data_IF_332898449422
#
_entry.id   IF_332898449422
#
_cell.length_a   1.000
_cell.length_b   1.000
_cell.length_c   1.000
_cell.angle_alpha   90.00
_cell.angle_beta   90.00
_cell.angle_gamma   90.00
#
_symmetry.space_group_name_H-M   'P 1'
#
loop_
_entity.id
_entity.type
_entity.pdbx_description
1 polymer ?
#
# COMPACT_ATOMS: atom_id res chain seq x y z
N UNK A 1 4.75 -15.86 -6.51
CA UNK A 1 3.98 -15.09 -5.48
C UNK A 1 2.43 -14.46 -6.56
N UNK A 2 1.26 -15.33 -5.45
CA UNK A 2 -0.07 -14.65 -6.31
C UNK A 2 -0.69 -14.20 -5.33
N UNK A 3 -0.12 -12.44 -4.97
CA UNK A 3 -0.80 -11.43 -4.19
C UNK A 3 -2.60 -11.56 -5.05
N UNK A 4 -3.81 -11.55 -4.09
CA UNK A 4 -5.31 -11.12 -4.59
C UNK A 4 -5.87 -10.56 -3.69
N UNK A 5 -5.38 -9.18 -4.37
CA UNK A 5 -6.07 -7.41 -3.40
C UNK A 5 -7.45 -7.37 -4.26
N UNK A 6 -8.08 -6.88 -3.69
CA UNK A 6 -9.35 -5.70 -3.68
C UNK A 6 -9.17 -3.90 -3.01
N UNK A 7 -9.22 -3.32 -4.22
CA UNK A 7 -9.15 -1.77 -3.88
C UNK A 7 -10.62 -1.08 -3.86
N UNK A 8 -10.99 -0.61 -2.88
CA UNK A 8 -12.32 -0.11 -2.24
C UNK A 8 -11.80 1.35 -2.41
N UNK A 9 -12.87 2.12 -3.35
CA UNK A 9 -12.29 3.42 -3.24
C UNK A 9 -13.57 4.15 -2.32
N UNK A 10 -13.87 6.11 -1.82
CA UNK A 10 -14.78 6.76 -1.82
C UNK A 10 -15.47 5.88 0.05
N UNK A 11 -14.12 5.43 0.51
CA UNK A 11 -15.20 4.62 1.82
C UNK A 11 -15.46 5.94 2.93
N UNK A 12 -16.01 5.33 3.88
CA UNK A 12 -15.76 5.99 5.58
C UNK A 12 -14.98 5.59 6.08
N UNK A 13 -13.86 6.25 6.57
CA UNK A 13 -12.22 6.05 6.85
C UNK A 13 -12.83 5.56 8.25
N UNK A 14 -13.44 6.10 9.67
CA UNK A 14 -14.06 5.88 10.48
C UNK A 14 -14.69 4.80 10.76
N UNK A 15 -16.00 4.70 9.58
CA UNK A 15 -16.80 3.34 9.87
C UNK A 15 -15.82 2.28 9.74
N UNK A 16 -15.37 2.15 8.51
CA UNK A 16 -14.29 1.33 8.31
C UNK A 16 -13.25 0.75 9.67
N UNK A 17 -12.71 1.68 9.87
CA UNK A 17 -11.60 1.25 11.36
C UNK A 17 -12.43 0.59 12.39
N UNK A 18 -13.31 1.63 12.92
CA UNK A 18 -14.10 0.95 13.84
C UNK A 18 -14.77 -0.62 13.38
N UNK A 19 -15.06 -1.27 12.46
CA UNK A 19 -15.58 -2.22 11.79
C UNK A 19 -14.56 -3.24 12.10
N UNK A 20 -13.40 -2.79 11.32
CA UNK A 20 -11.90 -3.63 11.49
C UNK A 20 -11.62 -3.85 13.09
N UNK A 21 -11.56 -2.96 13.61
CA UNK A 21 -11.48 -2.98 15.47
C UNK A 21 -12.41 -4.38 16.31
N UNK A 22 -13.68 -3.84 15.56
CA UNK A 22 -14.47 -4.82 15.96
C UNK A 22 -14.34 -6.51 15.61
N UNK A 23 -14.23 -6.83 14.78
CA UNK A 23 -13.39 -8.02 13.82
C UNK A 23 -12.01 -8.49 14.55
N UNK A 24 -11.15 -7.53 15.32
CA UNK A 24 -10.31 -7.98 16.31
C UNK A 24 -9.08 -7.70 15.44
N UNK A 25 -8.99 -6.61 14.48
CA UNK A 25 -7.52 -6.29 13.50
C UNK A 25 -6.94 -5.67 14.49
N UNK A 26 -5.42 -5.63 15.01
CA UNK A 26 -4.43 -4.95 14.65
C UNK A 26 -4.25 -3.54 14.29
N UNK A 27 -3.77 -2.54 14.69
CA UNK A 27 -3.25 -1.51 13.49
C UNK A 27 -1.63 -2.17 13.99
N UNK A 28 -0.79 -2.25 12.96
CA UNK A 28 0.42 -2.64 12.46
C UNK A 28 1.32 -1.10 12.34
N UNK A 29 0.83 -0.71 11.78
CA UNK A 29 1.27 0.67 11.51
C UNK A 29 0.54 2.14 11.37
N UNK A 30 1.05 3.12 11.45
CA UNK A 30 0.53 4.41 11.17
C UNK A 30 1.61 5.12 10.95
N UNK A 31 1.87 6.17 9.29
CA UNK A 31 2.53 7.32 9.18
C UNK A 31 2.88 7.10 7.26
N UNK A 32 3.67 7.89 7.28
CA UNK A 32 3.88 7.95 5.75
C UNK A 32 4.57 6.97 5.10
N UNK A 33 4.01 6.83 3.86
CA UNK A 33 5.02 5.52 3.39
C UNK A 33 5.10 6.46 1.93
N UNK A 34 6.71 6.28 1.82
CA UNK A 34 7.09 7.15 0.40
C UNK A 34 7.49 5.76 -0.35
N UNK A 35 6.96 5.78 -2.09
CA UNK A 35 7.37 5.17 -2.72
C UNK A 35 7.81 6.23 -4.12
N UNK A 36 8.71 5.44 -4.21
CA UNK A 36 9.63 5.52 -5.16
C UNK A 36 9.65 5.04 -6.22
N UNK A 37 9.02 5.07 -7.52
CA UNK A 37 8.85 3.78 -8.77
C UNK A 37 10.07 4.45 -10.02
N UNK A 38 10.82 3.04 -10.02
CA UNK A 38 11.85 3.06 -11.79
C UNK A 38 11.19 2.41 -12.17
N UNK A 39 11.41 3.36 -13.43
CA UNK A 39 11.19 2.29 -14.68
C UNK A 39 12.57 3.04 -15.79
N UNK A 40 12.54 1.97 -16.91
CA UNK A 40 13.40 2.85 -18.18
C UNK A 40 12.81 3.49 -18.60
N UNK A 41 13.84 4.37 -19.09
CA UNK A 41 13.36 6.15 -19.93
C UNK A 41 12.50 5.38 -21.23
N UNK A 42 12.33 4.02 -21.56
CA UNK A 42 10.94 4.08 -22.23
C UNK A 42 9.66 3.09 -22.32
N UNK A 43 9.53 3.21 -20.48
CA UNK A 43 8.42 2.59 -19.69
C UNK A 43 8.42 1.28 -20.14
N UNK A 44 9.18 0.49 -20.50
CA UNK A 44 9.21 -0.88 -20.86
C UNK A 44 8.31 -1.75 -19.95
N UNK A 45 8.69 -1.65 -18.05
CA UNK A 45 8.03 -2.39 -17.40
C UNK A 45 6.64 -1.99 -17.50
N UNK A 46 6.56 -0.50 -17.39
CA UNK A 46 4.81 0.05 -17.26
C UNK A 46 3.93 -0.72 -18.15
N UNK A 47 4.78 -0.93 -19.57
CA UNK A 47 3.76 -1.25 -20.70
C UNK A 47 3.89 -3.33 -21.05
N UNK A 48 4.71 -3.51 -20.30
CA UNK A 48 4.75 -4.94 -19.76
C UNK A 48 3.48 -5.19 -18.68
N UNK A 49 2.99 -3.97 -17.95
CA UNK A 49 2.14 -3.89 -16.59
C UNK A 49 2.91 -4.52 -15.54
N UNK A 50 4.24 -4.38 -15.45
CA UNK A 50 4.79 -4.71 -14.57
C UNK A 50 5.34 -3.28 -13.38
N UNK A 51 5.72 -3.64 -12.52
CA UNK A 51 5.96 -2.10 -11.18
C UNK A 51 7.46 -2.75 -10.75
N UNK A 52 8.29 -1.92 -10.80
CA UNK A 52 9.38 -1.77 -9.52
C UNK A 52 9.30 -0.93 -8.74
N UNK A 53 9.32 -1.03 -7.33
CA UNK A 53 9.40 -0.03 -6.72
C UNK A 53 10.22 -0.34 -5.01
N UNK A 54 10.83 1.05 -4.70
CA UNK A 54 11.57 1.08 -3.59
C UNK A 54 10.20 1.94 -3.15
N UNK A 55 10.16 0.91 -1.72
CA UNK A 55 9.23 1.86 -0.60
C UNK A 55 9.99 1.65 1.05
N UNK A 56 9.68 3.05 0.94
CA UNK A 56 10.40 3.24 2.65
C UNK A 56 8.99 3.59 3.56
N UNK A 57 9.28 3.21 4.86
CA UNK A 57 8.01 3.51 5.66
C UNK A 57 9.06 4.38 6.82
N UNK A 58 8.28 5.67 7.22
CA UNK A 58 8.85 6.23 8.27
C UNK A 58 9.40 5.99 9.16
N UNK A 59 10.37 6.42 9.88
CA UNK A 59 11.38 5.77 10.64
C UNK A 59 10.75 4.91 11.63
N UNK A 60 11.53 3.36 11.22
CA UNK A 60 10.61 2.31 11.99
C UNK A 60 11.86 2.67 13.80
N UNK A 61 11.19 3.34 14.27
CA UNK A 61 11.50 3.07 15.52
C UNK A 61 12.15 1.52 16.17
N UNK A 62 13.21 1.08 16.42
CA UNK A 62 13.74 0.12 16.52
C UNK A 62 13.97 -0.10 17.96
#
# INVERSE_FOLDING_TARGET
MNEVEVKILEIDAEKVRKKLEELGAKKVYEGKVDSIIHDFDDERLKSEGLMLRLRSFGKKDY
#
